data_IF_998955669106
#
_entry.id   IF_998955669106
#
_cell.length_a   1.000
_cell.length_b   1.000
_cell.length_c   1.000
_cell.angle_alpha   90.00
_cell.angle_beta   90.00
_cell.angle_gamma   90.00
#
_symmetry.space_group_name_H-M   'P 1'
#
loop_
_entity.id
_entity.type
_entity.pdbx_description
1 polymer ?
#
# COMPACT_ATOMS: atom_id res chain seq x y z
N UNK A 1 70.95 40.32 21.07
CA UNK A 1 69.83 40.48 20.38
C UNK A 1 69.39 40.14 18.65
N UNK A 2 70.00 39.64 18.31
CA UNK A 2 69.74 39.63 16.69
C UNK A 2 68.66 38.17 16.49
N UNK A 3 69.13 37.42 17.29
CA UNK A 3 68.10 35.54 17.03
C UNK A 3 66.79 35.94 17.56
N UNK A 4 66.47 36.96 18.36
CA UNK A 4 65.26 37.29 19.20
C UNK A 4 64.38 37.69 18.15
N UNK A 5 64.87 38.52 17.29
CA UNK A 5 64.46 38.80 16.19
C UNK A 5 63.71 38.17 14.93
N UNK A 6 64.72 37.37 14.45
CA UNK A 6 64.83 35.95 13.43
C UNK A 6 63.80 35.54 13.58
N UNK A 7 63.83 35.25 15.16
CA UNK A 7 62.52 34.16 15.78
C UNK A 7 60.73 34.62 15.28
N UNK A 8 60.76 35.88 16.44
CA UNK A 8 59.80 36.96 15.72
C UNK A 8 58.92 36.86 14.25
N UNK A 9 60.11 37.00 13.18
CA UNK A 9 59.76 37.45 12.36
C UNK A 9 59.34 36.37 11.48
N UNK A 10 60.23 34.97 11.47
CA UNK A 10 59.70 33.62 11.23
C UNK A 10 58.17 33.18 11.50
N UNK A 11 58.16 33.62 13.08
CA UNK A 11 56.52 33.47 13.36
C UNK A 11 55.28 33.92 12.58
N UNK A 12 55.74 35.38 12.54
CA UNK A 12 54.67 36.29 12.55
C UNK A 12 54.90 36.01 10.76
N UNK A 13 55.50 36.06 9.82
CA UNK A 13 55.71 35.40 8.05
C UNK A 13 55.13 33.99 8.35
N UNK A 14 55.35 32.90 9.20
CA UNK A 14 54.62 31.84 8.97
C UNK A 14 52.96 32.22 9.36
N UNK A 15 52.63 32.96 10.59
CA UNK A 15 51.20 32.80 10.57
C UNK A 15 50.45 33.75 9.55
N UNK A 16 51.33 34.31 9.16
CA UNK A 16 50.72 35.46 7.94
C UNK A 16 50.47 34.32 6.40
N UNK A 17 51.76 33.67 6.17
CA UNK A 17 51.62 32.57 5.42
C UNK A 17 50.13 31.57 5.81
N UNK A 18 50.11 31.26 6.83
CA UNK A 18 49.04 30.33 7.21
C UNK A 18 47.52 31.00 7.02
N UNK A 19 47.32 32.39 7.15
CA UNK A 19 46.11 32.99 7.23
C UNK A 19 45.94 33.61 5.71
N UNK A 20 47.18 33.22 4.84
CA UNK A 20 46.84 33.72 3.11
C UNK A 20 46.58 32.25 2.60
N UNK A 21 46.48 31.11 2.83
CA UNK A 21 46.05 30.01 2.57
C UNK A 21 45.12 29.68 3.72
N UNK A 22 44.52 30.06 4.27
CA UNK A 22 43.22 30.22 4.77
C UNK A 22 41.91 31.13 3.99
N UNK A 23 42.51 31.97 3.82
CA UNK A 23 41.68 33.12 2.82
C UNK A 23 41.39 32.38 1.43
N UNK A 24 42.71 31.91 0.90
CA UNK A 24 42.37 31.13 -0.44
C UNK A 24 41.62 29.79 -0.72
N UNK A 25 41.83 29.17 0.46
CA UNK A 25 40.94 28.27 0.44
C UNK A 25 39.45 28.62 0.89
N UNK A 26 39.10 29.50 1.46
CA UNK A 26 37.71 29.98 2.10
C UNK A 26 37.16 30.93 0.81
N UNK A 27 37.80 31.40 0.47
CA UNK A 27 37.27 32.06 -1.07
C UNK A 27 37.39 31.08 -2.15
N UNK A 28 38.09 29.68 -2.66
CA UNK A 28 37.83 29.08 -3.11
C UNK A 28 36.65 28.26 -2.73
N UNK A 29 36.03 28.08 -1.28
CA UNK A 29 34.70 27.28 -1.20
C UNK A 29 33.69 28.05 -1.64
N UNK A 30 34.09 29.88 -1.06
CA UNK A 30 32.82 30.57 -1.51
C UNK A 30 32.60 30.67 -2.76
N UNK A 31 33.67 30.23 -3.30
CA UNK A 31 33.26 30.10 -5.40
C UNK A 31 32.69 29.29 -5.72
N UNK A 32 32.79 27.69 -4.89
CA UNK A 32 32.22 26.52 -5.30
C UNK A 32 31.09 26.65 -4.66
N UNK A 33 30.23 27.05 -3.48
CA UNK A 33 29.32 26.81 -2.88
C UNK A 33 27.83 28.49 -3.77
N UNK A 34 28.89 29.40 -4.48
CA UNK A 34 28.58 30.23 -5.52
C UNK A 34 27.95 29.25 -6.34
N UNK A 35 28.85 29.13 -7.34
CA UNK A 35 29.17 28.01 -8.38
C UNK A 35 28.03 26.45 -8.16
N UNK A 36 28.00 26.13 -7.49
CA UNK A 36 26.92 25.41 -7.19
C UNK A 36 25.08 25.77 -7.10
N UNK A 37 25.06 26.96 -6.36
CA UNK A 37 23.58 27.56 -5.76
C UNK A 37 23.53 28.20 -7.53
N UNK A 38 24.34 28.68 -8.32
CA UNK A 38 24.04 29.06 -9.46
C UNK A 38 23.76 27.86 -10.73
N UNK A 39 24.39 26.59 -10.53
CA UNK A 39 24.11 25.31 -11.04
C UNK A 39 22.71 24.90 -10.82
N UNK A 40 22.19 24.85 -9.92
CA UNK A 40 21.08 24.55 -8.98
C UNK A 40 19.53 25.46 -9.14
N UNK A 41 19.71 26.51 -9.93
CA UNK A 41 18.78 27.01 -10.51
C UNK A 41 18.46 27.41 -11.74
N UNK A 42 18.70 26.27 -12.61
CA UNK A 42 18.42 26.43 -14.13
C UNK A 42 18.01 25.23 -14.57
N UNK A 43 17.19 24.62 -13.27
CA UNK A 43 16.05 23.79 -13.65
C UNK A 43 14.05 24.31 -13.22
N UNK A 44 14.29 25.55 -13.52
CA UNK A 44 12.64 26.53 -13.54
C UNK A 44 12.83 27.53 -14.03
N UNK A 45 12.88 27.55 -15.61
CA UNK A 45 12.26 28.72 -16.45
C UNK A 45 12.14 27.39 -18.12
N UNK A 46 11.39 26.73 -17.02
CA UNK A 46 10.34 26.51 -19.12
C UNK A 46 9.93 27.72 -18.87
N UNK A 47 9.89 28.01 -20.15
CA UNK A 47 9.28 28.70 -20.34
C UNK A 47 7.83 29.64 -19.96
N UNK A 48 8.01 30.71 -18.86
CA UNK A 48 6.96 31.32 -18.67
C UNK A 48 6.54 32.74 -19.96
N UNK A 49 5.86 32.27 -21.18
CA UNK A 49 4.96 33.39 -21.92
C UNK A 49 4.38 33.75 -21.58
N UNK A 50 4.22 35.18 -21.09
CA UNK A 50 2.96 35.58 -20.53
C UNK A 50 1.62 34.86 -20.91
N UNK A 51 1.30 33.56 -20.85
CA UNK A 51 -0.11 32.80 -20.44
C UNK A 51 -0.68 33.73 -20.08
N UNK A 52 -1.55 34.23 -21.22
CA UNK A 52 -3.03 35.15 -20.87
C UNK A 52 -3.96 33.89 -19.14
N UNK A 53 -4.37 34.96 -18.42
CA UNK A 53 -4.99 34.30 -17.18
C UNK A 53 -5.88 33.19 -17.94
N UNK A 54 -6.18 32.96 -18.70
CA UNK A 54 -6.80 32.23 -20.00
C UNK A 54 -6.12 30.86 -19.69
N UNK A 55 -5.47 31.04 -20.37
CA UNK A 55 -4.09 29.56 -20.63
C UNK A 55 -3.88 28.80 -19.60
N UNK A 56 -3.37 29.54 -18.12
CA UNK A 56 -3.11 28.79 -17.42
C UNK A 56 -4.33 28.24 -16.35
N UNK A 57 -5.43 28.72 -16.47
CA UNK A 57 -7.11 27.91 -16.26
C UNK A 57 -7.13 27.09 -17.07
N UNK A 58 -6.93 27.08 -18.22
CA UNK A 58 -6.92 25.96 -18.72
C UNK A 58 -6.03 24.51 -19.08
N UNK A 59 -4.68 24.84 -18.31
CA UNK A 59 -3.83 24.05 -18.09
C UNK A 59 -4.59 23.49 -16.95
N UNK A 60 -4.57 24.05 -15.67
CA UNK A 60 -4.95 23.37 -14.58
C UNK A 60 -6.18 22.77 -14.75
N UNK A 61 -7.28 23.37 -15.71
CA UNK A 61 -8.67 21.92 -15.54
C UNK A 61 -7.99 21.03 -16.41
N UNK A 62 -7.07 21.09 -17.44
CA UNK A 62 -6.30 19.92 -18.18
C UNK A 62 -5.77 19.31 -17.32
N UNK A 63 -4.84 19.39 -16.12
CA UNK A 63 -4.02 18.83 -15.31
C UNK A 63 -5.13 18.22 -13.96
N UNK A 64 -6.32 18.50 -13.70
CA UNK A 64 -7.25 17.81 -12.81
C UNK A 64 -8.19 16.85 -13.87
N UNK A 65 -8.48 17.00 -15.29
CA UNK A 65 -9.01 15.87 -16.23
C UNK A 65 -8.24 15.10 -16.36
N UNK A 66 -6.71 14.82 -16.17
CA UNK A 66 -5.96 14.09 -16.14
C UNK A 66 -5.81 13.37 -15.36
N UNK A 67 -6.05 13.75 -13.89
CA UNK A 67 -6.06 13.09 -12.44
C UNK A 67 -7.45 12.70 -12.51
N UNK A 68 -8.18 13.02 -13.13
CA UNK A 68 -9.63 12.53 -12.38
C UNK A 68 -9.38 10.95 -13.49
N UNK A 69 -9.07 11.13 -14.63
CA UNK A 69 -8.68 9.98 -15.06
C UNK A 69 -8.42 8.50 -14.64
N UNK A 70 -6.97 9.08 -13.94
CA UNK A 70 -5.88 8.53 -13.19
C UNK A 70 -6.68 7.58 -11.89
N UNK A 71 -7.71 8.51 -11.41
CA UNK A 71 -8.43 7.83 -10.47
C UNK A 71 -9.74 6.60 -10.93
N UNK A 72 -9.54 7.13 -12.01
CA UNK A 72 -10.69 6.22 -12.91
C UNK A 72 -12.40 6.53 -12.76
N UNK A 73 -12.34 7.96 -12.65
CA UNK A 73 -13.75 8.97 -12.77
C UNK A 73 -13.40 9.54 -14.50
N UNK A 74 -13.75 8.75 -14.79
CA UNK A 74 -14.11 9.51 -16.28
C UNK A 74 -15.26 10.53 -16.41
N UNK A 75 -16.00 10.53 -16.04
CA UNK A 75 -17.27 11.93 -15.97
C UNK A 75 -16.69 12.98 -15.13
N UNK A 76 -15.84 13.14 -14.19
CA UNK A 76 -15.02 14.00 -13.90
C UNK A 76 -14.27 14.42 -15.09
N UNK A 77 -13.42 13.57 -15.63
CA UNK A 77 -12.70 13.90 -16.49
C UNK A 77 -12.73 14.70 -17.78
N UNK A 78 -14.25 14.26 -18.22
CA UNK A 78 -14.87 14.92 -19.03
C UNK A 78 -15.11 15.64 -18.95
N UNK A 79 -15.79 16.26 -17.79
CA UNK A 79 -16.30 17.64 -17.51
C UNK A 79 -15.24 18.64 -17.19
N UNK A 80 -14.27 18.48 -16.86
CA UNK A 80 -13.01 19.41 -16.43
C UNK A 80 -12.55 20.02 -17.85
N UNK A 81 -12.30 18.97 -19.08
CA UNK A 81 -12.04 18.97 -20.36
C UNK A 81 -12.95 19.56 -20.82
N UNK A 82 -14.21 19.62 -20.69
CA UNK A 82 -15.51 20.50 -21.23
C UNK A 82 -15.48 22.12 -20.76
N UNK A 83 -15.01 21.86 -19.44
CA UNK A 83 -14.92 23.55 -18.85
C UNK A 83 -13.57 24.22 -19.66
N UNK A 84 -12.45 23.13 -19.77
CA UNK A 84 -11.21 23.85 -20.31
C UNK A 84 -11.59 24.10 -21.58
N UNK A 85 -12.22 23.34 -22.31
CA UNK A 85 -13.00 24.22 -24.01
C UNK A 85 -13.63 24.77 -23.99
N UNK A 86 -14.63 25.18 -22.60
CA UNK A 86 -15.33 26.52 -22.72
C UNK A 86 -14.81 27.67 -22.88
N UNK A 87 -13.43 27.69 -21.69
CA UNK A 87 -12.17 28.64 -21.59
C UNK A 87 -11.51 29.29 -22.87
N UNK A 88 -11.38 27.43 -23.70
CA UNK A 88 -10.67 27.88 -25.32
C UNK A 88 -11.40 26.95 -26.23
N UNK A 89 -12.06 27.80 -27.05
CA UNK A 89 -13.03 26.72 -27.67
C UNK A 89 -12.15 25.77 -28.69
N UNK A 90 -10.87 26.29 -29.01
CA UNK A 90 -9.88 25.69 -30.07
C UNK A 90 -9.18 24.72 -29.96
N UNK A 91 -9.47 24.20 -27.92
CA UNK A 91 -8.82 22.91 -27.58
C UNK A 91 -9.11 21.68 -28.37
N UNK A 92 -8.38 20.96 -28.67
CA UNK A 92 -8.32 19.76 -29.51
C UNK A 92 -9.18 18.57 -28.34
N UNK A 93 -10.18 17.83 -28.46
CA UNK A 93 -10.33 16.41 -27.43
C UNK A 93 -9.27 15.46 -27.22
N UNK A 94 -8.76 15.35 -26.61
CA UNK A 94 -7.81 14.67 -25.95
C UNK A 94 -7.79 13.34 -25.94
N UNK A 95 -6.87 12.24 -27.17
CA UNK A 95 -7.14 10.80 -27.63
C UNK A 95 -6.90 10.06 -26.04
N UNK A 96 -6.70 10.40 -25.05
CA UNK A 96 -6.46 9.66 -23.61
C UNK A 96 -7.89 10.05 -22.88
N UNK A 97 -8.54 10.85 -23.12
CA UNK A 97 -10.59 10.92 -23.25
C UNK A 97 -11.00 9.89 -23.26
N UNK A 98 -11.21 9.24 -24.50
CA UNK A 98 -11.43 8.41 -25.48
C UNK A 98 -11.17 6.70 -25.06
N UNK A 99 -9.96 6.76 -24.60
CA UNK A 99 -9.42 5.66 -24.42
C UNK A 99 -9.38 5.45 -22.18
N UNK A 100 -10.48 4.68 -22.18
CA UNK A 100 -10.45 4.09 -20.56
C UNK A 100 -9.19 3.89 -20.02
N UNK A 101 -8.95 4.22 -18.90
CA UNK A 101 -7.56 4.23 -18.41
C UNK A 101 -7.15 2.28 -18.01
N UNK A 102 -5.94 2.23 -18.86
CA UNK A 102 -5.91 0.85 -18.34
C UNK A 102 -5.83 1.18 -17.32
N UNK A 103 -6.37 -0.03 -16.53
CA UNK A 103 -6.50 -0.60 -14.74
C UNK A 103 -5.26 -0.59 -14.84
N UNK A 104 -4.37 0.16 -14.25
CA UNK A 104 -3.30 -0.31 -13.53
C UNK A 104 -3.68 -0.68 -12.23
N UNK A 105 -3.76 -2.25 -12.39
CA UNK A 105 -4.30 -3.59 -11.31
C UNK A 105 -2.65 -3.19 -10.99
N UNK A 106 -2.33 -2.49 -9.87
CA UNK A 106 -1.19 -2.36 -9.19
C UNK A 106 -1.10 -3.98 -9.17
N UNK A 107 -0.17 -4.86 -9.53
CA UNK A 107 -0.11 -5.85 -9.13
C UNK A 107 0.43 -5.73 -8.06
N UNK A 108 -0.33 -6.40 -6.66
CA UNK A 108 -0.34 -6.69 -5.18
C UNK A 108 0.55 -7.44 -5.70
N UNK A 109 2.00 -7.76 -5.30
CA UNK A 109 2.98 -8.85 -5.46
C UNK A 109 1.70 -9.72 -4.42
N UNK A 110 1.65 -11.13 -4.81
CA UNK A 110 0.94 -12.31 -4.56
C UNK A 110 1.78 -12.51 -3.11
N UNK A 111 1.26 -11.63 -1.93
CA UNK A 111 1.60 -12.01 -0.44
C UNK A 111 0.90 -13.29 -0.33
N UNK A 112 2.07 -14.38 -0.33
CA UNK A 112 1.41 -15.56 0.28
C UNK A 112 0.66 -15.35 1.76
N UNK A 113 -0.75 -16.37 1.66
CA UNK A 113 -1.22 -16.41 3.04
C UNK A 113 -0.55 -16.47 4.25
N UNK A 114 0.58 -17.03 4.30
CA UNK A 114 1.58 -17.51 5.49
C UNK A 114 2.41 -15.98 5.74
N UNK A 115 2.74 -15.74 4.75
CA UNK A 115 3.66 -14.21 4.71
C UNK A 115 3.11 -12.97 5.22
N UNK A 116 1.89 -12.71 4.72
CA UNK A 116 0.69 -11.99 5.42
C UNK A 116 0.31 -11.82 6.97
N UNK A 117 0.05 -13.52 7.44
CA UNK A 117 -0.15 -13.87 8.78
C UNK A 117 1.43 -13.70 9.44
N UNK A 118 2.41 -13.60 9.05
CA UNK A 118 3.72 -13.43 9.71
C UNK A 118 3.81 -12.47 10.01
N UNK A 119 3.64 -11.49 9.12
CA UNK A 119 3.59 -9.80 9.08
C UNK A 119 2.40 -9.01 9.89
N UNK A 120 1.32 -9.45 10.11
CA UNK A 120 0.20 -9.38 10.44
C UNK A 120 0.56 -9.78 12.26
N UNK A 121 1.11 -10.52 12.69
CA UNK A 121 1.52 -11.14 14.00
C UNK A 121 1.91 -10.04 14.61
N UNK A 122 3.08 -9.45 14.00
CA UNK A 122 4.08 -8.50 13.89
C UNK A 122 3.72 -7.08 14.40
N UNK A 123 2.41 -6.45 14.00
CA UNK A 123 1.98 -5.58 13.71
C UNK A 123 1.09 -4.81 14.72
N UNK A 124 0.99 -3.53 14.80
CA UNK A 124 -0.21 -3.36 16.05
C UNK A 124 -1.61 -3.39 15.53
N UNK A 125 -2.29 -3.98 16.55
CA UNK A 125 -3.71 -4.38 16.06
C UNK A 125 -4.56 -2.89 15.10
N UNK A 126 -4.85 -1.89 15.38
CA UNK A 126 -5.14 -0.69 14.46
C UNK A 126 -4.71 -1.75 13.24
N UNK A 127 -3.28 -1.16 12.61
CA UNK A 127 -3.19 -1.47 11.22
C UNK A 127 -3.21 -2.79 11.11
N UNK A 128 -3.41 -4.32 12.10
CA UNK A 128 -3.70 -5.36 11.39
C UNK A 128 -4.84 -5.71 11.71
N UNK A 129 -5.69 -4.86 11.82
CA UNK A 129 -7.78 -4.40 11.66
C UNK A 129 -7.84 -4.55 10.09
N UNK A 130 -7.27 -2.76 9.27
CA UNK A 130 -7.38 -2.37 8.15
C UNK A 130 -7.04 -3.79 7.21
N UNK A 131 -5.40 -4.08 7.16
CA UNK A 131 -5.37 -4.92 6.06
C UNK A 131 -5.64 -6.48 6.42
N UNK A 132 -6.55 -6.56 7.98
CA UNK A 132 -7.64 -8.02 7.68
C UNK A 132 -8.96 -7.68 6.85
N UNK A 133 -9.24 -6.63 7.32
CA UNK A 133 -10.48 -6.37 6.57
C UNK A 133 -10.46 -6.35 5.06
N UNK A 134 -9.81 -5.60 4.18
CA UNK A 134 -9.27 -5.57 3.36
C UNK A 134 -9.19 -6.86 2.91
N UNK A 135 -8.50 -7.67 2.67
CA UNK A 135 -8.48 -9.13 2.77
C UNK A 135 -9.58 -10.20 2.74
N UNK A 136 -10.48 -9.80 4.15
CA UNK A 136 -11.61 -10.71 4.26
C UNK A 136 -12.80 -10.19 3.48
N UNK A 137 -12.67 -8.75 2.94
CA UNK A 137 -13.47 -8.33 1.90
C UNK A 137 -13.43 -9.36 0.42
N UNK A 138 -12.00 -8.95 0.36
CA UNK A 138 -11.37 -10.05 -1.40
C UNK A 138 -11.60 -11.29 -0.97
N UNK A 139 -11.75 -11.86 0.06
CA UNK A 139 -11.53 -13.78 0.36
C UNK A 139 -12.31 -14.24 1.22
N UNK A 140 -13.90 -13.86 1.53
CA UNK A 140 -14.42 -13.90 2.50
C UNK A 140 -14.48 -15.58 3.08
N UNK A 141 -14.03 -16.38 2.21
CA UNK A 141 -14.37 -18.17 2.88
C UNK A 141 -13.42 -17.97 3.15
N UNK A 142 -12.03 -17.44 4.28
CA UNK A 142 -10.56 -17.40 4.32
C UNK A 142 -10.75 -17.90 5.88
N UNK A 143 -10.66 -19.05 6.47
CA UNK A 143 -11.30 -19.36 7.96
C UNK A 143 -9.60 -19.14 8.64
N UNK A 144 -8.52 -18.72 7.77
CA UNK A 144 -7.14 -18.91 8.36
C UNK A 144 -7.10 -17.49 9.09
N UNK A 145 -7.54 -16.48 8.05
CA UNK A 145 -7.54 -15.59 8.33
C UNK A 145 -8.85 -15.20 9.66
N UNK A 146 -9.35 -15.66 9.65
CA UNK A 146 -10.63 -14.99 10.22
C UNK A 146 -10.59 -15.50 11.70
N UNK A 147 -9.65 -16.45 11.98
CA UNK A 147 -9.61 -17.33 13.29
C UNK A 147 -8.32 -16.20 13.92
N UNK A 148 -7.47 -15.85 12.95
CA UNK A 148 -6.03 -14.79 13.16
C UNK A 148 -6.72 -13.36 13.48
N UNK A 149 -7.67 -13.06 12.64
CA UNK A 149 -8.64 -11.57 13.46
C UNK A 149 -9.58 -11.87 14.72
N UNK A 150 -10.07 -12.84 14.85
CA UNK A 150 -10.50 -13.14 16.16
C UNK A 150 -9.37 -13.47 17.29
N UNK A 151 -8.53 -14.03 17.50
CA UNK A 151 -7.44 -14.18 17.75
C UNK A 151 -6.46 -12.77 18.35
N UNK A 152 -6.73 -11.60 17.32
CA UNK A 152 -5.80 -10.55 17.57
C UNK A 152 -7.11 -9.45 18.34
N UNK A 153 -7.96 -9.45 17.91
CA UNK A 153 -9.39 -9.04 18.43
C UNK A 153 -9.37 -9.17 20.15
N UNK A 154 -9.60 -10.61 20.78
CA UNK A 154 -9.27 -10.91 22.18
C UNK A 154 -8.68 -10.84 22.77
N UNK A 155 -7.09 -10.33 22.29
CA UNK A 155 -5.61 -10.26 22.81
C UNK A 155 -5.98 -8.73 22.65
N UNK A 156 -6.48 -8.00 22.39
CA UNK A 156 -7.03 -6.16 21.92
C UNK A 156 -8.54 -6.02 23.02
N UNK A 157 -9.53 -6.91 23.70
CA UNK A 157 -9.82 -6.83 24.13
C UNK A 157 -11.40 -6.20 23.48
N UNK A 158 -11.24 -5.94 22.27
CA UNK A 158 -12.42 -5.46 21.27
C UNK A 158 -13.35 -6.38 21.43
N UNK A 159 -14.43 -6.51 21.76
CA UNK A 159 -15.62 -7.57 22.52
C UNK A 159 -16.29 -6.90 20.89
N UNK A 160 -16.51 -6.08 20.33
CA UNK A 160 -17.41 -5.73 18.85
C UNK A 160 -17.04 -6.58 17.90
N UNK A 161 -15.95 -6.52 17.80
CA UNK A 161 -15.40 -7.53 16.56
C UNK A 161 -15.32 -8.89 16.66
N UNK A 162 -15.34 -8.87 17.71
CA UNK A 162 -15.38 -10.29 18.36
C UNK A 162 -16.22 -10.99 18.46
N UNK A 163 -17.47 -10.04 18.97
CA UNK A 163 -19.24 -10.80 18.60
C UNK A 163 -19.48 -10.74 17.02
N UNK A 164 -18.88 -10.05 16.35
CA UNK A 164 -19.35 -9.49 14.90
C UNK A 164 -18.24 -10.80 14.19
N UNK A 165 -16.90 -11.58 13.87
CA UNK A 165 -16.97 -12.85 13.48
C UNK A 165 -16.92 -13.77 14.32
N UNK A 166 -17.40 -14.02 15.22
CA UNK A 166 -17.41 -15.40 15.87
C UNK A 166 -18.43 -16.42 15.67
N UNK A 167 -20.07 -15.50 15.09
CA UNK A 167 -20.82 -16.42 14.46
C UNK A 167 -20.46 -17.01 13.25
N UNK A 168 -19.66 -16.31 12.67
CA UNK A 168 -19.14 -16.60 11.51
C UNK A 168 -18.33 -18.25 10.98
N UNK A 169 -17.06 -18.12 12.26
CA UNK A 169 -16.56 -18.78 12.76
C UNK A 169 -17.07 -20.31 13.31
N UNK A 170 -18.25 -20.09 13.63
CA UNK A 170 -19.10 -21.24 14.44
C UNK A 170 -20.12 -22.43 13.97
N UNK A 171 -20.36 -21.36 13.05
CA UNK A 171 -21.31 -22.13 11.98
C UNK A 171 -21.09 -23.45 11.54
N UNK A 172 -19.58 -23.18 11.01
CA UNK A 172 -18.55 -24.62 10.23
C UNK A 172 -18.25 -25.48 11.48
N UNK A 173 -17.93 -25.14 12.18
CA UNK A 173 -18.06 -26.48 13.24
C UNK A 173 -18.71 -26.98 13.79
N UNK A 174 -19.84 -26.41 13.99
CA UNK A 174 -21.52 -27.16 13.94
C UNK A 174 -21.89 -27.88 12.96
N UNK A 175 -21.69 -27.37 12.00
CA UNK A 175 -22.51 -28.59 10.57
C UNK A 175 -21.40 -29.22 10.38
N UNK A 176 -20.02 -29.29 10.30
CA UNK A 176 -19.31 -30.45 10.30
C UNK A 176 -19.22 -31.37 11.50
N UNK A 177 -19.64 -31.35 12.49
CA UNK A 177 -19.89 -32.37 13.80
C UNK A 177 -21.50 -33.04 13.84
N UNK A 178 -22.16 -32.12 12.68
CA UNK A 178 -23.64 -32.77 13.29
C UNK A 178 -23.31 -33.56 11.48
N UNK A 179 -22.54 -33.03 10.50
CA UNK A 179 -22.80 -33.99 9.10
C UNK A 179 -22.11 -35.39 9.49
N UNK A 180 -20.62 -35.40 10.11
CA UNK A 180 -19.77 -36.74 11.15
C UNK A 180 -21.07 -37.55 12.00
N UNK A 181 -21.43 -37.16 12.35
CA UNK A 181 -22.73 -37.47 13.51
C UNK A 181 -23.69 -37.86 12.97
N UNK A 182 -24.31 -37.64 11.73
CA UNK A 182 -24.95 -38.25 10.77
C UNK A 182 -24.61 -39.37 9.92
N UNK A 183 -23.52 -39.56 9.48
CA UNK A 183 -22.70 -40.73 8.77
C UNK A 183 -22.50 -41.25 9.85
N UNK A 184 -22.23 -41.18 11.03
CA UNK A 184 -22.06 -42.43 12.00
C UNK A 184 -23.15 -43.49 12.80
N UNK A 185 -24.26 -42.49 12.07
CA UNK A 185 -25.70 -42.90 12.78
C UNK A 185 -25.90 -44.31 11.45
N UNK A 186 -25.87 -43.50 10.21
CA UNK A 186 -26.19 -44.34 9.22
C UNK A 186 -25.27 -45.62 8.96
N UNK A 187 -24.20 -45.49 9.31
CA UNK A 187 -22.78 -46.95 9.27
C UNK A 187 -23.60 -47.56 10.75
N UNK A 188 -23.59 -47.16 11.53
CA UNK A 188 -24.39 -47.87 12.56
C UNK A 188 -25.72 -48.76 12.42
N UNK A 189 -26.80 -48.30 11.61
CA UNK A 189 -27.77 -48.81 11.17
C UNK A 189 -27.87 -50.02 10.32
N UNK A 190 -26.63 -49.88 9.02
CA UNK A 190 -25.86 -50.72 8.10
C UNK A 190 -25.49 -51.81 8.83
N UNK A 191 -24.93 -51.51 10.10
CA UNK A 191 -24.30 -53.09 10.58
C UNK A 191 -25.55 -53.38 11.23
N UNK A 192 -26.37 -52.49 12.01
CA UNK A 192 -27.29 -53.54 12.61
C UNK A 192 -28.57 -54.54 11.99
N UNK A 193 -28.98 -53.27 10.24
CA UNK A 193 -29.59 -54.18 9.09
C UNK A 193 -28.83 -55.42 8.89
N UNK A 194 -27.36 -55.37 8.60
CA UNK A 194 -26.41 -56.33 8.20
C UNK A 194 -26.52 -57.94 9.60
N UNK A 195 -26.86 -57.39 10.63
CA UNK A 195 -26.39 -58.33 11.68
C UNK A 195 -27.92 -59.62 11.61
N UNK A 196 -28.85 -58.74 11.23
CA UNK A 196 -30.40 -58.70 11.53
C UNK A 196 -30.61 -59.88 10.55
N UNK A 197 -30.23 -59.49 9.08
CA UNK A 197 -30.45 -60.27 8.04
C UNK A 197 -29.21 -61.62 7.89
N UNK A 198 -28.73 -61.60 8.65
CA UNK A 198 -27.30 -62.54 8.76
C UNK A 198 -28.27 -63.36 10.28
N UNK A 199 -28.55 -62.99 10.80
CA UNK A 199 -29.49 -64.05 11.85
C UNK A 199 -30.71 -64.70 11.18
N UNK A 200 -31.45 -63.30 10.46
CA UNK A 200 -32.39 -64.59 9.60
C UNK A 200 -32.08 -65.19 8.57
N UNK A 201 -30.70 -65.34 8.09
CA UNK A 201 -30.23 -66.29 7.53
C UNK A 201 -30.05 -67.24 7.98
N UNK A 202 -28.97 -67.91 9.02
CA UNK A 202 -28.73 -68.49 10.15
C UNK A 202 -29.76 -69.19 10.88
N UNK A 203 -31.00 -68.65 10.97
CA UNK A 203 -32.27 -69.14 11.60
C UNK A 203 -32.87 -70.13 10.66
N UNK A 204 -32.95 -69.55 9.00
CA UNK A 204 -33.78 -70.14 8.09
C UNK A 204 -32.51 -71.24 7.32
N UNK A 205 -31.45 -71.38 7.71
CA UNK A 205 -30.93 -72.74 7.62
C UNK A 205 -30.68 -73.52 8.37
N UNK A 206 -30.99 -73.51 9.62
CA UNK A 206 -31.14 -74.51 10.70
C UNK A 206 -32.80 -74.97 10.49
N UNK A 207 -33.64 -74.65 9.62
CA UNK A 207 -34.77 -75.10 9.84
C UNK A 207 -35.23 -75.79 8.40
#
# INVERSE_FOLDING_TARGET
>A
MLVKRIVDFCHSFLFTLHRARLVVVWAGLVLLVAANLFASSVDTVGQARPRSGIDIRVTELMIQASQARDAGDMNSAELFWLQARAHRPSLPRPVWLDQSPAKETVAQPAISIDELTERIQKMSYADAKILLNDRLEKDPANLKLRQLFLELSEKAADHSEVSRHSSLVTVDSRTSRNIVMSILSVLIGIVLLWQIARLVRDLNNQF
#
